data_IF_901496203364
#
_entry.id   IF_901496203364
#
_cell.length_a   1.000
_cell.length_b   1.000
_cell.length_c   1.000
_cell.angle_alpha   90.00
_cell.angle_beta   90.00
_cell.angle_gamma   90.00
#
_symmetry.space_group_name_H-M   'P 1'
#
loop_
_entity.id
_entity.type
_entity.pdbx_description
1 polymer ?
#
# COMPACT_ATOMS: atom_id res chain seq x y z
N UNK A 1 11.63 -38.87 -11.24
CA UNK A 1 12.76 -39.52 -10.43
C UNK A 1 14.22 -39.35 -11.31
N UNK A 2 14.63 -38.24 -11.20
CA UNK A 2 16.50 -37.57 -11.82
C UNK A 2 17.46 -38.08 -11.07
N UNK A 3 18.29 -39.29 -11.29
CA UNK A 3 18.77 -39.96 -10.39
C UNK A 3 20.12 -38.49 -10.37
N UNK A 4 21.00 -39.13 -8.81
CA UNK A 4 22.12 -38.64 -8.82
C UNK A 4 23.31 -38.54 -9.41
N UNK A 5 22.85 -38.91 -10.72
CA UNK A 5 24.58 -39.31 -11.92
C UNK A 5 24.03 -38.90 -13.13
N UNK A 6 23.14 -37.82 -13.29
CA UNK A 6 22.99 -37.33 -15.24
C UNK A 6 24.05 -35.72 -14.83
N UNK A 7 25.11 -35.71 -15.14
CA UNK A 7 25.60 -34.65 -15.36
C UNK A 7 25.37 -33.47 -16.95
N UNK A 8 23.86 -33.73 -16.99
CA UNK A 8 23.53 -33.40 -18.95
C UNK A 8 21.95 -34.03 -18.95
N UNK A 9 21.15 -33.06 -18.95
CA UNK A 9 19.42 -33.40 -19.62
C UNK A 9 19.44 -32.37 -20.87
N UNK A 10 19.32 -33.81 -21.96
CA UNK A 10 18.51 -32.40 -22.90
C UNK A 10 17.11 -32.82 -22.84
N UNK A 11 16.32 -31.58 -22.63
CA UNK A 11 15.20 -31.79 -22.80
C UNK A 11 14.80 -31.15 -24.69
N UNK A 12 14.19 -31.98 -25.34
CA UNK A 12 13.33 -31.81 -26.23
C UNK A 12 12.51 -30.77 -26.50
N UNK A 13 12.78 -29.89 -27.12
CA UNK A 13 11.56 -28.46 -27.57
C UNK A 13 11.25 -29.10 -29.20
N UNK A 14 10.07 -29.54 -29.66
CA UNK A 14 9.30 -29.39 -30.57
C UNK A 14 8.51 -28.37 -31.13
N UNK A 15 8.99 -27.87 -32.19
CA UNK A 15 8.57 -27.16 -32.92
C UNK A 15 7.49 -27.54 -33.41
N UNK A 16 5.93 -26.50 -33.19
CA UNK A 16 4.39 -26.74 -33.33
C UNK A 16 4.56 -27.34 -35.08
N UNK A 17 4.09 -28.61 -35.28
CA UNK A 17 3.61 -28.44 -36.53
C UNK A 17 2.31 -27.90 -36.80
N UNK A 18 2.70 -26.77 -37.62
CA UNK A 18 1.68 -25.60 -38.59
C UNK A 18 1.77 -24.16 -37.63
N UNK A 19 2.82 -24.01 -36.83
CA UNK A 19 2.74 -22.24 -36.80
C UNK A 19 4.24 -22.14 -36.51
N UNK A 20 4.61 -21.38 -37.39
CA UNK A 20 6.32 -21.26 -37.41
C UNK A 20 7.03 -20.77 -36.62
N UNK A 21 6.80 -20.58 -35.62
CA UNK A 21 7.74 -19.88 -34.46
C UNK A 21 7.57 -19.56 -33.21
N UNK A 22 6.21 -20.40 -32.28
CA UNK A 22 6.13 -21.14 -31.18
C UNK A 22 6.94 -22.37 -30.44
N UNK A 23 7.68 -22.21 -29.37
CA UNK A 23 8.18 -23.59 -28.74
C UNK A 23 7.15 -24.14 -27.74
N UNK A 24 7.06 -25.29 -27.74
CA UNK A 24 5.96 -26.05 -26.41
C UNK A 24 7.05 -26.33 -25.55
N UNK A 25 7.03 -25.93 -23.82
CA UNK A 25 7.34 -27.51 -23.01
C UNK A 25 6.30 -28.00 -22.58
N UNK A 26 6.33 -29.25 -22.82
CA UNK A 26 5.01 -30.39 -22.89
C UNK A 26 5.61 -31.80 -22.33
N UNK A 27 4.95 -32.50 -21.71
CA UNK A 27 4.97 -34.01 -21.38
C UNK A 27 6.48 -34.31 -20.59
N UNK A 28 5.70 -35.55 -19.18
CA UNK A 28 6.58 -35.39 -17.87
C UNK A 28 5.64 -35.09 -16.80
N UNK A 29 5.26 -36.49 -16.10
CA UNK A 29 4.50 -36.47 -14.79
C UNK A 29 5.58 -36.01 -13.18
N UNK A 30 6.49 -35.15 -14.07
CA UNK A 30 6.99 -34.56 -13.05
C UNK A 30 7.93 -33.59 -13.17
N UNK A 31 8.67 -32.66 -12.06
CA UNK A 31 8.80 -31.27 -12.18
C UNK A 31 10.33 -31.21 -13.05
N UNK A 32 10.28 -30.62 -14.14
CA UNK A 32 11.57 -30.08 -14.68
C UNK A 32 12.77 -29.37 -14.20
N UNK A 33 14.02 -29.35 -14.15
CA UNK A 33 14.80 -28.86 -12.43
C UNK A 33 15.74 -28.40 -13.90
N UNK A 34 16.33 -27.06 -13.81
CA UNK A 34 16.91 -26.09 -14.86
C UNK A 34 17.66 -25.30 -14.10
N UNK A 35 19.26 -25.44 -14.71
CA UNK A 35 19.98 -24.68 -14.39
C UNK A 35 20.57 -23.49 -15.09
N UNK A 36 20.59 -21.93 -15.18
CA UNK A 36 20.74 -20.85 -16.07
C UNK A 36 20.66 -20.90 -17.35
N UNK A 37 18.83 -20.69 -17.52
CA UNK A 37 17.83 -20.72 -18.65
C UNK A 37 18.20 -19.06 -19.17
N UNK A 38 18.30 -19.57 -20.54
CA UNK A 38 17.78 -18.35 -21.83
C UNK A 38 16.62 -18.25 -22.42
N UNK A 39 15.70 -17.54 -21.97
CA UNK A 39 14.72 -17.31 -23.34
C UNK A 39 14.69 -16.41 -24.26
N UNK A 40 15.00 -17.28 -25.47
CA UNK A 40 15.08 -16.54 -26.60
C UNK A 40 14.31 -16.80 -28.07
N UNK A 41 12.97 -17.23 -27.83
CA UNK A 41 11.87 -17.47 -28.71
C UNK A 41 11.21 -16.12 -29.45
N UNK A 42 10.02 -16.66 -30.04
CA UNK A 42 8.62 -15.90 -29.93
C UNK A 42 8.20 -15.94 -29.38
N UNK A 43 8.02 -17.01 -28.09
CA UNK A 43 7.34 -17.17 -27.24
C UNK A 43 7.43 -18.61 -26.65
N UNK A 44 7.09 -18.79 -25.47
CA UNK A 44 7.12 -20.14 -25.21
C UNK A 44 5.52 -20.22 -24.21
N UNK A 45 4.67 -21.43 -24.89
CA UNK A 45 4.09 -22.33 -24.00
C UNK A 45 4.28 -22.94 -23.29
N UNK A 46 3.81 -22.84 -21.76
CA UNK A 46 4.88 -23.98 -20.77
C UNK A 46 3.52 -24.46 -20.09
N UNK A 47 3.29 -25.69 -20.27
CA UNK A 47 2.42 -27.13 -20.14
C UNK A 47 2.91 -28.09 -18.96
N UNK A 48 3.99 -27.34 -18.61
CA UNK A 48 4.89 -28.58 -17.16
C UNK A 48 5.36 -28.01 -16.43
N UNK A 49 5.64 -28.38 -15.17
CA UNK A 49 6.21 -27.47 -14.05
C UNK A 49 7.25 -27.05 -13.90
N UNK A 50 8.32 -26.00 -14.25
CA UNK A 50 10.04 -26.00 -13.91
C UNK A 50 10.08 -24.77 -13.09
N UNK A 51 11.17 -25.63 -12.44
CA UNK A 51 12.35 -24.69 -11.34
C UNK A 51 13.36 -24.63 -12.22
N UNK A 52 13.61 -23.13 -11.75
CA UNK A 52 15.04 -22.52 -12.33
C UNK A 52 16.07 -21.91 -10.82
N UNK A 53 17.01 -22.60 -11.37
CA UNK A 53 18.17 -22.09 -10.14
C UNK A 53 19.28 -21.27 -11.15
N UNK A 54 20.03 -20.51 -9.91
CA UNK A 54 21.03 -19.27 -11.01
C UNK A 54 20.60 -18.64 -11.77
N UNK A 55 20.23 -18.68 -13.13
CA UNK A 55 20.22 -17.04 -13.87
C UNK A 55 19.33 -17.56 -14.81
N UNK A 56 18.01 -16.59 -14.85
CA UNK A 56 17.46 -16.62 -16.09
C UNK A 56 16.92 -15.55 -16.99
N UNK A 57 17.49 -15.48 -18.12
CA UNK A 57 17.73 -14.48 -18.85
C UNK A 57 16.45 -14.39 -20.30
N UNK A 58 15.45 -13.44 -20.01
CA UNK A 58 14.32 -13.07 -20.91
C UNK A 58 14.82 -11.86 -22.25
N UNK A 59 15.63 -12.69 -23.57
CA UNK A 59 16.12 -12.07 -24.10
C UNK A 59 14.86 -11.83 -25.11
N UNK A 60 14.48 -12.75 -25.54
CA UNK A 60 12.73 -12.62 -26.39
C UNK A 60 11.78 -13.54 -26.25
N UNK A 61 10.19 -12.77 -26.21
CA UNK A 61 9.08 -13.64 -26.25
C UNK A 61 8.71 -14.23 -24.77
N UNK A 62 7.57 -14.08 -24.56
CA UNK A 62 6.99 -14.32 -23.25
C UNK A 62 7.09 -16.07 -23.30
N UNK A 63 6.93 -15.81 -21.85
CA UNK A 63 6.88 -17.41 -21.47
C UNK A 63 5.37 -17.20 -20.64
N UNK A 64 4.60 -18.15 -21.89
CA UNK A 64 3.21 -17.90 -21.24
C UNK A 64 2.49 -19.34 -20.35
N UNK A 65 2.12 -19.17 -19.29
CA UNK A 65 1.52 -20.54 -18.40
C UNK A 65 0.28 -20.41 -17.99
N UNK A 66 -0.15 -21.15 -18.84
CA UNK A 66 -2.15 -21.33 -18.68
C UNK A 66 -2.19 -22.34 -17.73
N UNK A 67 -3.20 -21.66 -16.97
CA UNK A 67 -4.01 -22.12 -16.11
C UNK A 67 -5.47 -22.32 -17.13
N UNK A 68 -6.19 -23.41 -16.94
CA UNK A 68 -5.94 -24.26 -15.72
C UNK A 68 -5.34 -26.17 -15.85
N UNK A 69 -4.85 -25.82 -17.16
CA UNK A 69 -3.97 -26.91 -17.07
C UNK A 69 -2.31 -27.27 -17.35
N UNK A 70 -2.07 -27.49 -15.62
CA UNK A 70 -0.84 -28.12 -15.72
C UNK A 70 0.52 -27.36 -16.31
N UNK A 71 0.71 -26.41 -15.54
CA UNK A 71 2.20 -25.33 -15.97
C UNK A 71 2.73 -24.33 -14.23
N UNK A 72 3.94 -24.70 -14.38
CA UNK A 72 4.39 -23.64 -13.37
C UNK A 72 5.96 -23.61 -13.43
N UNK A 73 6.26 -21.49 -12.89
CA UNK A 73 7.65 -21.47 -13.30
C UNK A 73 8.04 -21.15 -12.08
N UNK A 74 8.92 -21.84 -11.12
CA UNK A 74 9.38 -21.98 -10.25
C UNK A 74 10.94 -21.01 -10.19
N UNK A 75 11.31 -19.86 -10.06
CA UNK A 75 12.75 -19.58 -9.42
C UNK A 75 13.49 -19.57 -7.57
N UNK A 76 13.99 -21.19 -8.03
CA UNK A 76 14.82 -21.36 -6.59
C UNK A 76 15.15 -20.17 -6.01
N UNK A 77 15.68 -20.53 -4.86
CA UNK A 77 16.68 -19.58 -3.53
C UNK A 77 17.44 -19.05 -4.38
N UNK A 78 17.85 -17.55 -4.30
CA UNK A 78 18.89 -17.32 -4.95
C UNK A 78 19.08 -17.06 -6.55
N UNK A 79 18.04 -17.34 -7.49
CA UNK A 79 18.10 -17.39 -8.73
C UNK A 79 18.35 -15.83 -9.10
N UNK A 80 19.07 -15.21 -9.76
CA UNK A 80 18.71 -14.11 -10.51
C UNK A 80 18.12 -14.09 -11.93
N UNK A 81 17.31 -13.09 -11.89
CA UNK A 81 16.82 -12.57 -12.91
C UNK A 81 16.74 -11.79 -14.30
N UNK A 82 17.56 -11.67 -15.24
CA UNK A 82 17.86 -10.41 -16.07
C UNK A 82 16.65 -10.13 -17.74
N UNK A 83 17.29 -9.17 -17.99
CA UNK A 83 16.66 -8.53 -19.21
C UNK A 83 14.89 -8.94 -19.71
N UNK A 84 13.99 -8.67 -18.37
CA UNK A 84 12.85 -8.69 -18.46
C UNK A 84 12.16 -7.33 -19.49
N UNK A 85 11.81 -7.35 -20.23
CA UNK A 85 10.76 -6.02 -20.51
C UNK A 85 9.33 -6.78 -21.07
N UNK A 86 8.63 -5.53 -21.73
CA UNK A 86 7.74 -5.60 -22.13
C UNK A 86 6.78 -6.74 -23.23
N UNK A 87 8.59 -7.19 -24.37
CA UNK A 87 8.18 -8.60 -24.80
C UNK A 87 8.79 -10.02 -24.10
N UNK A 88 9.15 -9.82 -23.31
CA UNK A 88 9.81 -11.14 -22.84
C UNK A 88 10.10 -10.89 -21.38
N UNK A 89 8.39 -11.82 -20.90
CA UNK A 89 8.31 -11.45 -19.63
C UNK A 89 7.69 -13.00 -19.34
N UNK A 90 6.44 -13.56 -18.38
CA UNK A 90 6.35 -14.58 -17.75
C UNK A 90 4.26 -13.85 -17.87
N UNK A 91 3.61 -14.46 -18.61
CA UNK A 91 2.34 -13.84 -18.82
C UNK A 91 1.53 -15.31 -17.96
N UNK A 92 1.41 -14.99 -16.71
CA UNK A 92 0.57 -15.80 -16.04
C UNK A 92 1.27 -15.85 -14.27
N UNK A 93 1.41 -17.07 -13.64
CA UNK A 93 1.76 -17.38 -12.40
C UNK A 93 2.96 -17.34 -12.50
N UNK A 94 3.82 -16.96 -10.99
CA UNK A 94 4.99 -16.92 -11.01
C UNK A 94 5.99 -17.70 -10.19
N UNK A 95 6.53 -18.44 -9.30
CA UNK A 95 6.96 -18.85 -7.90
C UNK A 95 8.32 -18.25 -7.70
N UNK A 96 8.26 -17.97 -6.43
CA UNK A 96 9.26 -17.40 -6.06
C UNK A 96 9.32 -18.10 -4.70
N UNK A 97 10.52 -19.33 -4.78
CA UNK A 97 11.04 -20.12 -3.85
C UNK A 97 11.98 -19.87 -3.01
N UNK A 98 11.74 -19.42 -1.43
CA UNK A 98 13.54 -19.40 -0.74
C UNK A 98 13.32 -17.95 -0.05
N UNK A 99 14.33 -17.56 0.55
CA UNK A 99 14.46 -16.44 2.01
C UNK A 99 15.05 -14.91 0.73
N UNK A 100 15.88 -14.77 -0.13
CA UNK A 100 16.64 -13.79 -1.22
C UNK A 100 15.09 -12.95 -1.54
N UNK A 101 15.35 -11.70 -1.35
CA UNK A 101 14.27 -10.79 -2.23
C UNK A 101 14.68 -11.08 -3.85
N UNK A 102 13.08 -11.00 -4.49
CA UNK A 102 13.26 -11.33 -5.97
C UNK A 102 11.73 -10.41 -6.21
N UNK A 103 12.70 -10.07 -7.55
CA UNK A 103 10.92 -8.95 -8.10
C UNK A 103 11.28 -9.94 -9.82
N UNK A 104 9.94 -10.11 -9.96
CA UNK A 104 9.35 -11.00 -10.39
C UNK A 104 9.20 -10.89 -11.87
N UNK A 105 9.43 -11.95 -12.80
CA UNK A 105 9.02 -11.22 -14.25
C UNK A 105 7.79 -11.64 -14.61
N UNK A 106 6.50 -10.75 -13.97
CA UNK A 106 5.24 -11.29 -14.31
C UNK A 106 5.02 -9.96 -15.32
N UNK A 107 3.70 -9.85 -16.56
CA UNK A 107 2.74 -9.55 -17.00
C UNK A 107 2.20 -10.10 -17.91
N UNK A 108 1.29 -9.05 -18.13
CA UNK A 108 -0.08 -9.36 -19.22
C UNK A 108 0.16 -8.07 -20.40
N UNK A 109 0.53 -9.60 -21.95
CA UNK A 109 0.43 -8.92 -22.80
C UNK A 109 1.47 -8.12 -23.62
N UNK A 110 1.53 -7.34 -23.63
CA UNK A 110 2.98 -6.36 -23.69
C UNK A 110 3.18 -5.15 -22.51
N UNK A 111 2.70 -5.35 -21.55
CA UNK A 111 2.83 -5.20 -20.38
C UNK A 111 3.65 -5.65 -18.98
N UNK A 112 5.13 -5.49 -18.99
CA UNK A 112 5.85 -6.01 -17.63
C UNK A 112 5.70 -5.11 -16.96
N UNK A 113 4.90 -6.07 -15.34
CA UNK A 113 4.44 -5.26 -14.63
C UNK A 113 5.37 -5.62 -13.42
N UNK A 114 6.36 -5.86 -13.24
CA UNK A 114 7.12 -6.62 -12.28
C UNK A 114 6.42 -6.32 -10.39
N UNK A 115 6.07 -7.55 -9.49
CA UNK A 115 6.02 -7.25 -7.93
C UNK A 115 7.60 -8.20 -7.32
N UNK A 116 7.78 -7.47 -6.59
CA UNK A 116 9.06 -7.73 -5.45
C UNK A 116 9.02 -8.10 -4.17
N UNK A 117 8.83 -9.43 -3.90
CA UNK A 117 8.50 -10.04 -2.95
C UNK A 117 9.83 -9.69 -2.17
N UNK A 118 9.89 -9.30 -0.61
CA UNK A 118 11.34 -8.91 0.37
C UNK A 118 11.68 -10.45 0.36
N UNK A 119 12.14 -10.31 1.71
CA UNK A 119 13.01 -11.45 2.58
C UNK A 119 12.02 -12.02 2.79
N UNK A 120 12.24 -13.62 3.01
CA UNK A 120 11.08 -14.42 3.36
C UNK A 120 12.05 -15.35 4.55
N UNK A 121 11.30 -16.39 5.60
CA UNK A 121 11.72 -16.40 6.35
C UNK A 121 12.50 -17.84 6.75
N UNK A 122 11.12 -18.34 6.01
CA UNK A 122 11.86 -19.52 5.64
C UNK A 122 12.19 -20.17 4.29
N UNK A 123 13.58 -21.08 3.76
CA UNK A 123 13.86 -21.33 2.84
C UNK A 123 12.89 -22.19 1.50
N UNK A 124 12.04 -23.00 2.55
CA UNK A 124 10.79 -23.28 2.23
C UNK A 124 9.57 -22.84 1.84
N UNK A 125 9.75 -21.08 1.73
CA UNK A 125 8.55 -20.58 1.88
C UNK A 125 8.31 -20.15 0.20
N UNK A 126 7.24 -20.29 -0.42
CA UNK A 126 6.86 -20.32 -1.47
C UNK A 126 6.01 -19.31 -2.08
N UNK A 127 6.07 -18.30 -2.72
CA UNK A 127 5.17 -16.83 -2.88
C UNK A 127 4.75 -16.95 -4.43
N UNK A 128 4.08 -16.61 -4.82
CA UNK A 128 3.80 -16.85 -6.17
C UNK A 128 2.93 -15.53 -6.38
N UNK A 129 2.98 -14.91 -7.88
CA UNK A 129 2.17 -14.32 -8.53
C UNK A 129 2.00 -13.91 -9.65
N UNK A 130 0.59 -13.32 -10.22
CA UNK A 130 0.47 -12.89 -11.52
C UNK A 130 0.08 -11.45 -11.58
N UNK A 131 0.52 -11.08 -12.73
CA UNK A 131 0.54 -9.53 -12.97
C UNK A 131 -1.20 -9.61 -14.23
N UNK A 132 -2.38 -8.55 -13.89
CA UNK A 132 -3.12 -8.45 -14.74
C UNK A 132 -3.91 -7.57 -14.91
N UNK A 133 -3.66 -7.04 -16.21
CA UNK A 133 -4.37 -5.35 -17.33
C UNK A 133 -5.85 -5.57 -17.16
N UNK A 134 -6.13 -6.15 -16.04
CA UNK A 134 -7.88 -6.08 -16.17
C UNK A 134 -8.31 -6.31 -15.05
N UNK A 135 -10.03 -5.55 -14.82
CA UNK A 135 -10.02 -5.81 -13.25
C UNK A 135 -10.67 -7.12 -12.74
N UNK A 136 -10.07 -8.08 -11.65
CA UNK A 136 -10.73 -9.49 -11.81
C UNK A 136 -11.82 -9.17 -10.75
N UNK A 137 -12.29 -8.14 -10.24
CA UNK A 137 -13.42 -7.89 -9.29
C UNK A 137 -14.80 -7.46 -9.84
N UNK A 138 -14.81 -7.70 -11.51
CA UNK A 138 -16.24 -6.94 -11.78
C UNK A 138 -17.34 -7.42 -11.13
N UNK A 139 -18.45 -6.87 -10.74
CA UNK A 139 -19.27 -7.14 -10.32
C UNK A 139 -18.93 -7.32 -8.57
N UNK A 140 -18.05 -6.79 -8.27
CA UNK A 140 -17.68 -7.27 -6.74
C UNK A 140 -17.43 -6.03 -5.99
N UNK A 141 -17.85 -4.65 -6.59
CA UNK A 141 -17.65 -3.50 -6.41
C UNK A 141 -17.99 -2.84 -4.83
N UNK A 142 -16.85 -2.46 -4.18
CA UNK A 142 -17.25 -2.07 -2.87
C UNK A 142 -17.75 -0.42 -2.75
N UNK A 143 -18.20 -0.08 -1.64
CA UNK A 143 -18.68 1.91 -2.02
C UNK A 143 -18.02 2.09 -0.77
N UNK A 144 -17.91 1.17 0.50
CA UNK A 144 -17.20 1.42 1.62
C UNK A 144 -15.87 1.75 1.33
N UNK A 145 -15.26 3.45 1.67
CA UNK A 145 -14.05 3.86 1.75
C UNK A 145 -13.91 4.21 3.01
N UNK A 146 -12.57 3.85 3.98
CA UNK A 146 -12.34 5.05 5.16
C UNK A 146 -11.20 5.46 4.85
N UNK A 147 -10.32 5.44 4.51
CA UNK A 147 -9.01 6.65 4.31
C UNK A 147 -8.63 6.36 2.82
N UNK A 148 -9.19 5.37 2.05
CA UNK A 148 -8.94 5.17 0.69
C UNK A 148 -10.18 5.97 -0.16
N UNK A 149 -9.39 6.92 -0.81
CA UNK A 149 -10.04 8.20 -1.74
C UNK A 149 -9.90 7.80 -3.53
N UNK A 150 -9.06 6.72 -3.78
CA UNK A 150 -8.83 6.24 -5.45
C UNK A 150 -8.25 4.90 -5.12
N UNK A 151 -9.17 3.87 -6.38
CA UNK A 151 -8.68 2.60 -6.62
C UNK A 151 -8.52 2.74 -7.87
N UNK A 152 -7.10 2.29 -8.28
CA UNK A 152 -6.17 2.17 -9.66
C UNK A 152 -7.38 0.33 -9.90
N UNK A 153 -8.60 0.93 -10.98
CA UNK A 153 -9.35 -0.56 -11.28
C UNK A 153 -8.77 -0.78 -12.79
N UNK A 154 -7.48 -0.23 -13.08
CA UNK A 154 -6.71 -0.52 -14.41
C UNK A 154 -6.11 -2.01 -14.28
N UNK A 155 -5.62 -2.23 -13.05
CA UNK A 155 -3.97 -3.16 -13.45
C UNK A 155 -4.36 -3.26 -11.74
N UNK A 156 -3.59 -4.88 -11.89
CA UNK A 156 -4.08 -5.84 -10.71
C UNK A 156 -2.78 -6.80 -10.29
N UNK A 157 -1.92 -7.51 -9.10
CA UNK A 157 -1.65 -8.27 -8.90
C UNK A 157 -2.29 -9.32 -8.15
N UNK A 158 -2.34 -10.15 -8.61
CA UNK A 158 -3.23 -11.93 -7.47
C UNK A 158 -1.66 -12.37 -7.47
N UNK A 159 -1.89 -12.71 -5.91
CA UNK A 159 -0.33 -12.97 -4.75
C UNK A 159 -0.95 -14.30 -4.23
N UNK A 160 -0.60 -15.32 -3.77
CA UNK A 160 -0.62 -16.54 -3.56
C UNK A 160 0.69 -17.08 -2.50
N UNK A 161 0.36 -17.86 -1.55
CA UNK A 161 2.06 -18.49 -0.92
C UNK A 161 1.24 -20.02 -0.38
N UNK A 162 2.59 -20.71 -1.10
CA UNK A 162 2.41 -22.03 -0.67
C UNK A 162 3.84 -22.46 0.69
N UNK A 163 3.37 -22.18 1.76
CA UNK A 163 4.49 -22.28 2.85
C UNK A 163 3.56 -21.92 4.33
N UNK A 164 4.76 -22.52 5.39
CA UNK A 164 4.33 -22.49 6.61
C UNK A 164 4.39 -20.77 7.08
N UNK A 165 5.15 -19.51 6.54
CA UNK A 165 5.16 -18.41 6.42
C UNK A 165 4.01 -17.59 5.18
N UNK A 166 2.74 -17.25 5.85
CA UNK A 166 2.58 -16.42 4.91
C UNK A 166 2.64 -14.72 4.41
N UNK A 167 3.41 -14.46 5.54
CA UNK A 167 3.50 -12.94 5.63
C UNK A 167 5.36 -12.34 4.75
N UNK A 168 5.11 -11.39 3.81
CA UNK A 168 5.92 -10.84 3.67
C UNK A 168 6.13 -9.36 2.97
N UNK A 169 7.24 -8.94 3.08
CA UNK A 169 7.34 -7.45 2.46
C UNK A 169 6.97 -7.64 0.89
N UNK A 170 6.12 -6.89 0.04
CA UNK A 170 5.53 -6.81 -1.18
C UNK A 170 5.94 -5.00 -1.56
N UNK A 171 6.36 -5.37 -2.87
CA UNK A 171 6.57 -4.18 -3.81
C UNK A 171 6.00 -4.01 -5.15
N UNK A 172 5.14 -3.27 -5.63
CA UNK A 172 4.60 -3.04 -6.49
C UNK A 172 5.03 -1.42 -7.74
N UNK A 173 5.52 -2.42 -8.94
CA UNK A 173 5.57 -0.77 -9.79
C UNK A 173 4.38 -0.24 -10.02
N UNK A 174 4.59 1.26 -11.21
CA UNK A 174 3.78 1.67 -11.57
C UNK A 174 4.33 2.23 -12.71
N UNK A 175 4.01 2.37 -13.66
CA UNK A 175 3.81 2.88 -14.92
C UNK A 175 2.88 3.41 -15.74
N UNK A 176 3.26 5.10 -16.27
CA UNK A 176 2.37 6.11 -16.96
C UNK A 176 1.66 5.23 -18.15
N UNK A 177 1.70 4.42 -18.61
CA UNK A 177 0.80 3.77 -19.71
C UNK A 177 -0.06 3.03 -19.19
N UNK A 178 -0.11 2.14 -17.87
CA UNK A 178 -1.51 1.80 -17.05
C UNK A 178 -1.53 2.12 -15.92
N UNK A 179 -1.06 2.69 -15.08
CA UNK A 179 -1.61 3.33 -13.97
C UNK A 179 -1.94 4.66 -14.16
N UNK A 180 -3.47 4.68 -13.85
CA UNK A 180 -4.31 6.26 -13.65
C UNK A 180 -3.35 7.53 -13.58
N UNK A 181 -3.63 8.61 -14.29
CA UNK A 181 -2.47 9.87 -14.23
C UNK A 181 -2.93 10.59 -12.34
N UNK A 182 -4.28 10.39 -12.42
CA UNK A 182 -4.56 10.74 -10.95
C UNK A 182 -4.18 10.28 -9.53
N UNK A 183 -3.29 8.74 -9.69
CA UNK A 183 -2.78 8.51 -8.68
C UNK A 183 -0.96 8.82 -9.38
N UNK A 184 -0.66 9.35 -10.27
CA UNK A 184 0.83 10.12 -10.56
C UNK A 184 1.10 10.82 -10.13
N UNK A 185 -0.08 12.33 -9.57
CA UNK A 185 -0.09 13.75 -9.73
C UNK A 185 0.85 13.93 -8.41
N UNK A 186 0.82 13.00 -7.05
CA UNK A 186 1.73 13.50 -6.07
C UNK A 186 1.84 11.84 -5.38
N UNK A 187 2.37 10.77 -6.04
CA UNK A 187 2.38 9.52 -5.16
C UNK A 187 2.88 9.40 -3.99
N UNK A 188 4.09 10.58 -3.66
CA UNK A 188 4.74 10.33 -2.35
C UNK A 188 3.45 11.21 -1.16
N UNK A 189 2.27 11.54 -1.65
CA UNK A 189 1.46 11.95 -0.54
C UNK A 189 0.40 10.92 0.08
N UNK A 190 0.56 9.56 -0.45
CA UNK A 190 -0.82 8.88 0.00
C UNK A 190 -0.93 7.84 -1.36
N UNK A 191 -0.14 7.34 -2.04
CA UNK A 191 -0.44 6.19 -2.82
C UNK A 191 0.23 5.42 -2.04
N UNK A 192 -0.64 4.24 -1.78
CA UNK A 192 -0.30 2.71 -1.31
C UNK A 192 -0.46 1.47 -1.64
N UNK A 193 -0.37 0.42 -1.70
CA UNK A 193 -0.57 -0.88 -1.74
C UNK A 193 -1.93 -0.98 -1.29
N UNK A 194 -2.89 -1.64 -1.90
CA UNK A 194 -4.66 -1.91 -1.53
C UNK A 194 -4.50 -3.05 -1.48
N UNK A 195 -5.21 -4.55 -0.89
CA UNK A 195 -5.24 -5.36 -0.99
C UNK A 195 -6.90 -5.87 -0.64
N UNK A 196 -7.38 -6.45 -1.45
CA UNK A 196 -9.09 -7.02 -1.69
C UNK A 196 -8.87 -8.09 -0.32
N UNK A 197 -9.84 -7.56 0.64
CA UNK A 197 -10.24 -9.12 1.48
C UNK A 197 -11.59 -9.56 1.19
N UNK A 198 -11.53 -10.65 0.86
CA UNK A 198 -12.59 -11.85 -0.10
C UNK A 198 -13.45 -12.19 1.42
N UNK A 199 -13.07 -12.01 2.57
CA UNK A 199 -14.19 -12.61 3.47
C UNK A 199 -15.00 -10.99 4.06
N UNK A 200 -14.20 -10.32 4.00
CA UNK A 200 -14.89 -8.56 4.48
C UNK A 200 -15.48 -7.84 3.41
N UNK A 201 -15.22 -8.50 2.23
CA UNK A 201 -15.72 -7.92 0.87
C UNK A 201 -15.32 -6.11 0.78
N UNK A 202 -13.70 -5.99 1.23
CA UNK A 202 -13.60 -4.89 1.14
C UNK A 202 -11.92 -4.32 0.85
N UNK A 203 -11.88 -3.23 0.72
CA UNK A 203 -10.54 -3.10 0.33
C UNK A 203 -9.44 -2.42 1.55
N UNK A 204 -8.57 -2.92 2.06
CA UNK A 204 -7.71 -3.20 3.10
C UNK A 204 -6.24 -1.82 2.72
N UNK A 205 -5.96 -0.88 3.35
CA UNK A 205 -4.66 -0.23 3.10
C UNK A 205 -3.62 -1.63 3.39
N UNK A 206 -2.21 -1.48 3.19
CA UNK A 206 -1.46 -2.27 3.43
C UNK A 206 -0.52 -1.34 3.81
N UNK A 207 -0.45 0.10 3.37
CA UNK A 207 0.86 1.23 3.62
C UNK A 207 1.44 1.21 2.30
N UNK A 208 1.96 2.18 1.90
CA UNK A 208 3.10 2.25 0.70
C UNK A 208 4.27 3.41 1.47
N UNK A 209 5.62 2.95 1.06
CA UNK A 209 6.51 3.79 0.89
C UNK A 209 6.75 3.61 -0.48
N UNK A 210 6.63 5.05 -0.75
CA UNK A 210 6.59 5.40 -2.13
C UNK A 210 8.54 5.79 -2.64
N UNK A 211 8.77 5.12 -3.83
CA UNK A 211 10.12 5.19 -4.57
C UNK A 211 9.72 6.06 -5.62
N UNK A 212 10.05 7.15 -5.99
CA UNK A 212 9.63 8.40 -7.22
C UNK A 212 10.54 7.56 -8.49
N UNK A 213 11.73 7.81 -7.86
CA UNK A 213 12.68 7.11 -8.91
C UNK A 213 12.63 5.89 -9.23
N UNK A 214 12.70 4.77 -8.72
CA UNK A 214 11.83 3.38 -9.04
C UNK A 214 10.73 3.07 -9.61
N UNK A 215 9.90 4.39 -9.02
CA UNK A 215 8.52 4.20 -9.81
C UNK A 215 7.89 2.66 -9.23
N UNK A 216 8.34 2.68 -7.59
CA UNK A 216 8.00 1.26 -7.00
C UNK A 216 7.36 2.03 -5.88
N UNK A 217 5.84 1.14 -5.30
CA UNK A 217 5.70 1.53 -3.52
C UNK A 217 5.78 -0.08 -3.14
N UNK A 218 5.98 0.44 -1.95
CA UNK A 218 6.72 -1.03 -1.09
C UNK A 218 5.74 -0.80 0.67
N UNK A 219 5.05 -2.29 0.72
CA UNK A 219 4.55 -2.19 2.62
C UNK A 219 5.85 -1.44 3.00
N UNK A 220 5.18 -1.07 4.54
CA UNK A 220 5.74 -0.79 5.57
C UNK A 220 6.48 -1.77 6.28
N UNK A 221 5.72 -2.46 6.22
CA UNK A 221 5.71 -4.16 6.81
C UNK A 221 5.15 -5.56 6.33
N UNK A 222 5.45 -6.43 7.16
CA UNK A 222 5.04 -7.51 6.39
C UNK A 222 4.00 -7.77 6.20
N UNK A 223 3.25 -7.99 5.02
CA UNK A 223 1.94 -8.46 4.68
C UNK A 223 1.50 -9.63 4.76
N UNK A 224 0.27 -10.17 4.52
CA UNK A 224 -0.26 -11.58 4.24
C UNK A 224 -0.27 -11.90 2.44
N UNK A 225 0.42 -12.40 2.14
CA UNK A 225 0.55 -12.85 0.18
C UNK A 225 -0.31 -13.02 -0.20
N UNK A 226 -1.91 -12.59 0.02
CA UNK A 226 -2.76 -13.99 -0.46
C UNK A 226 -3.94 -12.90 -1.51
N UNK A 227 -4.24 -12.74 -2.38
CA UNK A 227 -5.32 -12.45 -2.76
C UNK A 227 -5.27 -10.95 -3.80
N UNK A 228 -6.09 -10.69 -4.35
CA UNK A 228 -6.01 -9.49 -5.12
C UNK A 228 -4.99 -7.80 -4.96
N UNK A 229 -4.49 -7.59 -5.54
CA UNK A 229 -3.53 -6.52 -4.65
C UNK A 229 -3.63 -5.43 -5.96
N UNK A 230 -3.13 -4.27 -5.44
CA UNK A 230 -3.28 -2.89 -6.84
C UNK A 230 -3.19 -1.58 -5.93
N UNK A 231 -2.58 -0.59 -6.75
CA UNK A 231 -2.20 0.72 -6.02
C UNK A 231 -3.74 1.29 -5.71
N UNK A 232 -3.59 2.40 -4.94
CA UNK A 232 -4.58 3.21 -4.54
C UNK A 232 -4.26 4.56 -3.95
N UNK A 233 -5.03 5.61 -4.03
CA UNK A 233 -4.58 7.15 -3.23
C UNK A 233 -5.38 7.02 -1.72
N UNK A 234 -4.77 7.43 -0.65
CA UNK A 234 -5.42 7.52 0.21
C UNK A 234 -5.05 8.60 1.12
N UNK A 235 -6.15 9.22 1.64
CA UNK A 235 -6.34 10.08 2.65
C UNK A 235 -5.23 9.50 4.13
N UNK A 236 -4.06 10.25 4.18
CA UNK A 236 -2.89 9.84 5.37
C UNK A 236 -3.21 10.96 6.43
N UNK A 237 -3.94 11.48 6.38
CA UNK A 237 -4.75 12.31 7.57
C UNK A 237 -6.00 12.24 8.16
N UNK A 238 -6.60 10.92 7.41
CA UNK A 238 -8.00 10.28 8.12
C UNK A 238 -7.94 9.31 8.94
N UNK A 239 -8.22 10.30 10.01
CA UNK A 239 -8.45 10.04 10.93
C UNK A 239 -7.38 10.31 12.23
N UNK A 240 -6.36 10.94 11.53
CA UNK A 240 -5.35 11.40 13.07
C UNK A 240 -5.84 11.79 14.02
N UNK A 241 -5.14 10.90 15.23
CA UNK A 241 -5.54 11.57 16.51
C UNK A 241 -5.56 12.85 17.13
N UNK A 242 -6.32 13.09 17.44
CA UNK A 242 -6.32 14.68 18.53
C UNK A 242 -5.79 14.52 19.76
N UNK A 243 -4.80 15.26 20.14
CA UNK A 243 -4.15 15.39 21.28
C UNK A 243 -4.33 16.69 22.07
N UNK A 244 -4.26 16.73 23.16
CA UNK A 244 -4.97 18.26 23.90
C UNK A 244 -4.22 18.20 24.97
N UNK A 245 -3.81 19.22 25.13
CA UNK A 245 -2.52 19.98 26.28
C UNK A 245 -3.08 20.95 26.96
N UNK A 246 -3.44 20.60 28.10
CA UNK A 246 -4.41 20.87 29.61
C UNK A 246 -3.85 22.40 30.07
N UNK A 247 -2.62 22.93 29.04
CA UNK A 247 -1.87 23.95 30.19
C UNK A 247 -2.06 25.39 28.96
N UNK A 248 -2.00 26.65 29.41
CA UNK A 248 -1.89 27.72 28.75
C UNK A 248 -1.06 28.35 29.51
N UNK A 249 -0.29 28.96 29.05
CA UNK A 249 1.20 30.25 29.82
C UNK A 249 1.47 31.95 28.57
N UNK A 250 0.14 32.59 28.21
CA UNK A 250 0.35 33.34 27.52
C UNK A 250 1.40 34.72 27.54
N UNK A 251 2.87 34.18 28.01
CA UNK A 251 3.55 35.21 28.48
C UNK A 251 5.00 35.91 27.26
N UNK A 252 4.43 34.74 26.19
CA UNK A 252 5.16 35.07 24.87
C UNK A 252 6.57 34.70 24.62
N UNK A 253 7.17 33.80 25.23
CA UNK A 253 8.09 32.76 25.46
C UNK A 253 8.28 31.99 24.20
N UNK A 254 6.88 31.69 23.67
CA UNK A 254 6.75 30.76 22.50
C UNK A 254 6.47 29.28 22.61
N UNK A 255 6.36 29.04 23.94
CA UNK A 255 5.69 27.88 24.68
C UNK A 255 4.11 27.94 25.52
N UNK A 256 3.36 27.25 24.95
CA UNK A 256 2.23 27.00 25.53
C UNK A 256 1.73 28.45 25.46
N UNK A 257 2.28 29.32 24.81
CA UNK A 257 1.17 30.77 25.02
C UNK A 257 -0.26 30.53 24.28
N UNK A 258 -0.57 29.82 23.42
CA UNK A 258 -2.38 29.49 22.92
C UNK A 258 -2.31 27.73 23.66
N UNK A 259 -4.03 27.84 23.53
CA UNK A 259 -4.34 26.21 23.93
C UNK A 259 -4.09 25.20 22.93
N UNK A 260 -3.37 24.82 22.76
CA UNK A 260 -2.84 23.40 21.91
C UNK A 260 -3.61 22.49 21.58
N UNK A 261 -4.17 22.02 20.29
CA UNK A 261 -4.82 21.11 20.23
C UNK A 261 -4.29 20.41 18.79
N UNK A 262 -3.26 19.67 18.86
CA UNK A 262 -2.66 18.98 17.87
C UNK A 262 -3.90 18.15 16.92
N UNK A 263 -3.33 17.94 15.16
CA UNK A 263 -4.23 17.62 14.66
C UNK A 263 -5.55 18.12 14.62
N UNK A 264 -6.05 19.13 15.55
CA UNK A 264 -7.64 19.57 15.26
C UNK A 264 -8.04 20.37 13.52
N UNK A 265 -6.83 21.39 13.30
CA UNK A 265 -7.27 21.90 11.70
C UNK A 265 -7.47 20.78 10.60
N UNK A 266 -7.23 19.53 11.18
CA UNK A 266 -7.36 18.58 10.16
C UNK A 266 -8.76 17.98 10.38
N UNK A 267 -9.86 18.50 11.48
CA UNK A 267 -11.06 17.94 11.16
C UNK A 267 -11.63 19.37 10.99
N UNK A 268 -13.43 19.47 10.65
CA UNK A 268 -14.36 21.10 10.85
C UNK A 268 -14.57 20.46 12.50
N UNK A 269 -14.20 21.62 13.21
CA UNK A 269 -14.03 21.73 14.64
C UNK A 269 -14.60 23.09 15.43
N UNK A 270 -15.00 22.57 16.61
CA UNK A 270 -15.78 23.74 18.03
C UNK A 270 -14.67 23.73 19.01
N UNK A 271 -14.48 24.87 19.76
CA UNK A 271 -13.88 24.86 20.87
C UNK A 271 -14.30 25.87 21.50
N UNK A 272 -14.80 25.30 22.47
CA UNK A 272 -15.26 25.96 24.33
C UNK A 272 -14.52 26.19 24.64
N UNK A 273 -14.27 27.43 25.81
CA UNK A 273 -13.56 27.56 26.79
C UNK A 273 -15.06 28.07 27.95
N UNK A 274 -14.52 27.25 29.05
CA UNK A 274 -15.96 27.82 30.48
C UNK A 274 -15.11 28.03 31.27
N UNK A 275 -15.52 29.00 32.11
CA UNK A 275 -14.92 29.35 33.64
C UNK A 275 -15.49 28.37 34.36
N UNK A 276 -14.66 28.31 36.10
CA UNK A 276 -15.16 27.47 36.95
C UNK A 276 -16.84 27.11 37.55
N UNK A 277 -17.64 28.66 37.07
CA UNK A 277 -18.89 28.41 37.30
C UNK A 277 -19.83 28.00 36.07
N UNK A 278 -19.60 27.50 35.16
CA UNK A 278 -19.68 27.20 33.63
C UNK A 278 -20.40 27.98 32.84
N UNK A 279 -20.15 29.62 32.95
CA UNK A 279 -20.19 30.43 31.88
C UNK A 279 -19.46 30.59 30.85
N UNK A 280 -19.66 30.89 30.04
CA UNK A 280 -18.58 30.64 28.08
C UNK A 280 -17.66 31.96 28.76
N UNK A 281 -16.48 31.79 28.21
CA UNK A 281 -15.25 32.83 28.14
C UNK A 281 -15.07 32.71 26.82
N UNK A 282 -14.34 31.68 26.19
CA UNK A 282 -14.34 31.75 24.62
C UNK A 282 -15.18 30.57 23.81
N UNK A 283 -15.28 30.83 22.41
CA UNK A 283 -15.69 29.90 21.61
C UNK A 283 -15.22 30.64 20.39
N UNK A 284 -14.62 29.42 19.52
CA UNK A 284 -14.30 29.37 18.46
C UNK A 284 -14.79 28.33 17.19
N UNK A 285 -15.39 28.80 16.33
CA UNK A 285 -15.74 27.56 15.22
C UNK A 285 -14.27 27.52 13.87
N UNK A 286 -13.86 26.19 13.71
CA UNK A 286 -12.42 26.16 13.15
C UNK A 286 -11.37 26.61 13.97
N UNK A 287 -10.94 25.97 14.79
CA UNK A 287 -9.95 27.21 15.96
C UNK A 287 -8.89 25.96 15.34
N UNK A 288 -7.50 27.01 15.41
CA UNK A 288 -6.34 26.58 15.02
C UNK A 288 -6.63 26.29 13.30
N UNK A 289 -7.11 26.92 12.34
CA UNK A 289 -7.00 26.85 10.97
C UNK A 289 -5.79 26.00 10.29
N UNK A 290 -4.39 26.39 10.61
CA UNK A 290 -3.50 26.42 9.76
C UNK A 290 -2.47 25.30 11.02
N UNK A 291 -2.95 24.84 12.16
CA UNK A 291 -2.42 24.16 13.10
C UNK A 291 -1.14 24.60 13.46
N UNK A 292 -0.43 25.85 13.59
CA UNK A 292 0.49 26.45 14.10
C UNK A 292 0.17 27.49 14.92
N UNK A 293 -0.90 27.84 15.46
CA UNK A 293 -1.28 28.79 16.84
C UNK A 293 -1.20 29.76 16.12
N UNK A 294 -1.26 30.26 15.04
CA UNK A 294 -0.91 31.52 13.99
C UNK A 294 -2.08 32.56 13.79
N UNK A 295 -3.21 31.57 14.12
CA UNK A 295 -4.76 32.64 14.37
C UNK A 295 -5.83 31.24 14.96
N UNK A 296 -6.94 32.12 15.29
CA UNK A 296 -8.04 31.76 15.89
C UNK A 296 -8.24 30.76 17.03
N UNK A 297 -6.74 30.94 18.14
CA UNK A 297 -6.94 30.14 19.30
C UNK A 297 -6.99 31.27 20.46
N UNK A 298 -6.93 29.97 21.45
CA UNK A 298 -7.73 30.56 22.56
C UNK A 298 -6.06 31.02 23.51
N UNK A 299 -6.07 32.33 23.57
CA UNK A 299 -4.40 32.73 24.66
C UNK A 299 -4.76 33.71 25.85
N UNK A 300 -6.14 32.85 26.33
CA UNK A 300 -6.05 33.55 28.02
C UNK A 300 -7.50 34.81 27.64
N UNK A 301 -7.80 34.92 26.88
CA UNK A 301 -8.85 35.97 26.96
C UNK A 301 -10.03 35.86 26.47
N UNK A 302 -10.54 36.33 27.01
CA UNK A 302 -12.53 36.41 26.93
C UNK A 302 -12.80 36.84 25.68
N UNK A 303 -13.65 36.56 25.17
CA UNK A 303 -14.70 36.97 23.61
C UNK A 303 -16.18 37.00 24.11
N UNK A 304 -16.25 38.12 23.90
CA UNK A 304 -17.94 38.48 23.77
C UNK A 304 -18.67 39.34 24.27
N UNK A 305 -19.71 40.14 23.75
CA UNK A 305 -20.24 41.51 24.11
C UNK A 305 -20.14 41.24 25.48
N UNK A 306 -19.49 42.96 26.04
CA UNK A 306 -19.52 43.09 27.43
C UNK A 306 -17.77 42.97 27.43
N UNK A 307 -17.22 42.49 27.53
CA UNK A 307 -15.44 42.65 27.78
C UNK A 307 -14.86 43.68 27.89
N UNK A 308 -14.35 43.49 29.02
CA UNK A 308 -13.45 45.07 29.09
C UNK A 308 -12.45 45.03 28.40
N UNK A 309 -11.83 46.10 28.50
CA UNK A 309 -10.39 46.93 27.14
C UNK A 309 -9.35 46.19 27.48
N UNK A 310 -9.12 45.35 28.68
CA UNK A 310 -7.99 44.58 29.09
C UNK A 310 -7.95 42.66 28.33
N UNK A 311 -9.53 42.25 28.18
CA UNK A 311 -9.66 40.85 27.82
C UNK A 311 -9.19 39.56 28.70
N UNK A 312 -8.08 40.15 29.27
CA UNK A 312 -7.94 38.87 29.94
C UNK A 312 -8.43 38.25 30.81
N UNK A 313 -8.34 36.73 31.22
CA UNK A 313 -9.50 36.35 32.22
C UNK A 313 -7.84 35.65 33.42
N UNK A 314 -8.82 35.62 34.67
CA UNK A 314 -7.60 35.27 35.89
C UNK A 314 -6.47 34.29 35.45
N UNK A 315 -5.63 34.02 36.40
CA UNK A 315 -5.27 32.39 36.32
C UNK A 315 -6.36 31.77 37.05
N UNK A 316 -5.84 30.41 36.89
CA UNK A 316 -6.66 29.13 37.09
C UNK A 316 -7.17 28.57 36.45
N UNK A 317 -8.66 27.22 37.30
CA UNK A 317 -9.15 26.46 36.52
C UNK A 317 -9.90 26.78 35.08
N UNK A 318 -9.87 26.45 33.97
CA UNK A 318 -11.28 26.50 33.53
C UNK A 318 -11.55 25.30 32.15
N UNK A 319 -12.58 24.90 32.26
CA UNK A 319 -13.00 23.68 31.50
C UNK A 319 -12.81 23.94 29.93
N UNK A 320 -12.66 22.87 29.08
CA UNK A 320 -12.79 22.85 27.64
C UNK A 320 -13.78 21.84 27.38
N UNK A 321 -14.54 22.07 25.83
CA UNK A 321 -15.44 21.44 25.40
C UNK A 321 -14.67 21.59 24.27
N UNK A 322 -14.57 20.41 22.98
CA UNK A 322 -13.71 20.44 21.95
C UNK A 322 -14.92 19.33 21.14
N UNK A 323 -15.17 19.88 19.84
CA UNK A 323 -15.98 18.86 19.24
C UNK A 323 -15.76 19.01 17.73
N UNK A 324 -15.41 17.74 17.11
CA UNK A 324 -14.69 17.65 15.90
C UNK A 324 -15.39 16.74 15.23
N UNK A 325 -15.55 16.23 13.56
CA UNK A 325 -16.22 15.95 13.12
C UNK A 325 -15.04 14.78 12.23
N UNK A 326 -15.01 13.35 12.51
CA UNK A 326 -14.78 12.53 12.12
C UNK A 326 -15.23 11.91 10.71
N UNK A 327 -14.62 11.39 9.95
CA UNK A 327 -15.39 11.21 8.79
C UNK A 327 -15.11 9.25 9.37
N UNK A 328 -15.95 8.82 8.65
CA UNK A 328 -16.15 7.19 8.80
C UNK A 328 -17.07 6.33 7.19
N UNK A 329 -16.47 5.42 7.57
CA UNK A 329 -17.28 4.52 6.47
C UNK A 329 -18.55 4.84 6.35
N UNK A 330 -19.59 5.24 7.06
CA UNK A 330 -20.81 5.45 7.34
C UNK A 330 -21.68 6.82 7.52
N UNK A 331 -20.63 7.60 7.60
CA UNK A 331 -20.66 9.19 7.15
C UNK A 331 -19.83 9.83 8.19
N UNK A 332 -20.29 11.02 8.57
CA UNK A 332 -19.71 11.61 9.35
C UNK A 332 -20.24 11.95 11.14
N UNK A 333 -18.98 11.12 11.95
CA UNK A 333 -19.56 11.02 13.40
C UNK A 333 -18.68 12.35 14.00
N UNK A 334 -19.75 13.31 14.85
CA UNK A 334 -19.23 14.32 15.70
C UNK A 334 -18.04 13.73 17.00
N UNK A 335 -17.14 14.08 17.33
CA UNK A 335 -16.94 13.39 18.68
C UNK A 335 -16.57 14.42 19.59
N UNK A 336 -16.80 14.51 20.44
CA UNK A 336 -16.93 15.10 21.89
C UNK A 336 -15.36 14.72 22.89
N UNK A 337 -14.86 15.94 23.08
CA UNK A 337 -13.90 15.68 24.48
C UNK A 337 -14.18 17.06 25.23
N UNK A 338 -14.00 16.70 26.37
CA UNK A 338 -13.90 17.81 27.45
C UNK A 338 -12.85 17.68 28.39
N UNK A 339 -12.51 18.58 29.11
CA UNK A 339 -11.48 18.39 30.23
C UNK A 339 -11.66 20.06 30.89
N UNK A 340 -10.53 20.09 32.18
CA UNK A 340 -9.66 20.93 32.55
C UNK A 340 -8.59 21.29 31.55
N UNK A 341 -8.73 22.77 31.91
CA UNK A 341 -7.87 23.79 31.37
C UNK A 341 -6.72 24.62 32.41
N UNK A 342 -6.09 25.01 32.34
CA UNK A 342 -5.11 25.36 33.52
C UNK A 342 -4.15 26.44 32.36
N UNK A 343 -4.83 28.34 33.19
CA UNK A 343 -4.60 29.39 32.49
C UNK A 343 -3.44 29.53 33.45
N UNK A 344 -2.42 29.96 33.25
CA UNK A 344 -1.17 30.86 33.99
C UNK A 344 -0.65 31.95 32.90
N UNK A 345 -1.40 33.28 33.91
CA UNK A 345 -1.15 34.41 33.24
C UNK A 345 -0.21 35.25 34.72
N UNK A 346 1.27 35.58 34.15
CA UNK A 346 2.27 36.00 34.72
C UNK A 346 2.25 37.59 34.70
#
# INVERSE_FOLDING_TARGET
MFSKTISGSKVFFSQLEGAKDKLKISGGVNLTELENVFFNSEGIDLQNDISIAGKASFERGNVVVNMPLNGSITFKEGASIAKVGDGSHVVGMADKEGKKELEMPVGDGTYYRPITFGESKEVKDVFQAQYKKSNPLIGREHKERTSIIEINNAEYWEVDNKGSNKSIILSLSWDERTTPSSLLANPEKGLHILRWDDVAKKWVDEGGIVDVVNKTVKTPIEVTAKGIFTLGMVDTDYNSEIKIYNAVSPNGDGLNDYFIITNINKYPNTVQIMNRWGSKVYEASNYDANGDGSMNVFKGEAEGKGVSSSGKLPTGTYYYVVKYELRTAKGSETVTKSGYLHLENN
#
